data_IF_199346181142
#
_entry.id   IF_199346181142
#
_cell.length_a   1.000
_cell.length_b   1.000
_cell.length_c   1.000
_cell.angle_alpha   90.00
_cell.angle_beta   90.00
_cell.angle_gamma   90.00
#
_symmetry.space_group_name_H-M   'P 1'
#
loop_
_entity.id
_entity.type
_entity.pdbx_description
1 polymer ?
#
# COMPACT_ATOMS: atom_id res chain seq x y z
N UNK A 1 -25.90 77.81 -42.11
CA UNK A 1 -25.62 76.72 -41.64
C UNK A 1 -25.06 75.20 -42.45
N UNK A 2 -24.42 74.79 -42.69
CA UNK A 2 -23.93 73.79 -43.86
C UNK A 2 -23.06 72.93 -43.21
N UNK A 3 -23.37 71.74 -43.07
CA UNK A 3 -22.73 70.36 -42.09
C UNK A 3 -21.95 70.30 -43.06
N UNK A 4 -20.34 69.86 -42.58
CA UNK A 4 -19.20 69.93 -43.23
C UNK A 4 -19.32 68.08 -43.93
N UNK A 5 -18.93 67.56 -45.05
CA UNK A 5 -19.30 66.23 -45.57
C UNK A 5 -17.52 65.60 -45.50
N UNK A 6 -17.13 66.19 -44.72
CA UNK A 6 -15.75 65.42 -43.98
C UNK A 6 -15.48 64.22 -43.08
N UNK A 7 -16.59 64.82 -41.79
CA UNK A 7 -16.99 64.56 -41.07
C UNK A 7 -17.73 62.76 -41.33
N UNK A 8 -19.04 62.67 -42.15
CA UNK A 8 -19.26 61.41 -42.34
C UNK A 8 -18.25 60.58 -42.56
N UNK A 9 -17.14 61.02 -43.46
CA UNK A 9 -16.32 59.50 -44.10
C UNK A 9 -15.40 59.21 -42.96
N UNK A 10 -14.73 60.11 -42.41
CA UNK A 10 -13.81 59.66 -40.75
C UNK A 10 -14.55 58.61 -40.07
N UNK A 11 -16.05 58.55 -39.71
CA UNK A 11 -16.86 57.52 -39.03
C UNK A 11 -16.73 56.54 -39.64
N UNK A 12 -16.95 56.59 -40.94
CA UNK A 12 -17.69 54.78 -41.32
C UNK A 12 -16.23 53.99 -41.82
N UNK A 13 -14.57 54.52 -41.39
CA UNK A 13 -13.43 54.28 -42.02
C UNK A 13 -13.35 53.38 -40.53
N UNK A 14 -13.16 54.06 -39.63
CA UNK A 14 -13.17 53.83 -38.23
C UNK A 14 -13.58 52.21 -37.49
N UNK A 15 -14.80 52.59 -37.58
CA UNK A 15 -16.04 51.13 -37.56
C UNK A 15 -15.62 49.98 -38.46
N UNK A 16 -15.28 50.19 -39.32
CA UNK A 16 -14.88 48.92 -40.22
C UNK A 16 -13.79 48.47 -40.32
N UNK A 17 -12.66 48.89 -39.40
CA UNK A 17 -11.26 48.55 -38.73
C UNK A 17 -11.43 47.90 -37.48
N UNK A 18 -12.37 48.50 -37.01
CA UNK A 18 -12.90 47.60 -35.44
C UNK A 18 -13.16 46.80 -35.85
N UNK A 19 -14.33 46.10 -36.62
CA UNK A 19 -14.91 45.05 -37.10
C UNK A 19 -14.03 43.86 -37.41
N UNK A 20 -13.05 44.25 -38.21
CA UNK A 20 -11.88 42.99 -38.84
C UNK A 20 -10.75 42.48 -37.97
N UNK A 21 -10.53 43.67 -36.51
CA UNK A 21 -9.98 42.97 -35.63
C UNK A 21 -10.38 42.37 -34.78
N UNK A 22 -11.81 42.17 -34.43
CA UNK A 22 -12.47 41.96 -33.32
C UNK A 22 -12.73 40.21 -33.76
N UNK A 23 -12.77 40.24 -35.24
CA UNK A 23 -13.25 38.78 -35.60
C UNK A 23 -12.23 37.72 -35.53
N UNK A 24 -10.86 38.25 -35.90
CA UNK A 24 -9.27 37.41 -36.28
C UNK A 24 -9.13 36.41 -34.60
N UNK A 25 -9.65 37.51 -33.86
CA UNK A 25 -9.32 37.04 -32.29
C UNK A 25 -9.99 35.92 -31.16
N UNK A 26 -11.24 35.87 -31.56
CA UNK A 26 -12.45 34.84 -31.33
C UNK A 26 -12.00 33.24 -32.08
N UNK A 27 -11.23 33.31 -33.30
CA UNK A 27 -11.34 31.58 -33.96
C UNK A 27 -10.08 31.69 -33.57
N UNK A 28 -9.07 31.96 -32.81
CA UNK A 28 -7.63 31.89 -32.67
C UNK A 28 -7.81 31.04 -31.02
N UNK A 29 -8.62 31.30 -30.57
CA UNK A 29 -8.61 31.05 -28.71
C UNK A 29 -9.38 29.20 -28.44
N UNK A 30 -10.19 28.94 -30.00
CA UNK A 30 -10.80 27.79 -29.82
C UNK A 30 -10.10 26.70 -30.69
N UNK A 31 -9.08 26.93 -31.43
CA UNK A 31 -7.88 26.10 -31.59
C UNK A 31 -6.81 25.97 -30.32
N UNK A 32 -6.86 26.79 -29.57
CA UNK A 32 -5.97 26.61 -28.53
C UNK A 32 -6.44 26.02 -27.45
N UNK A 33 -7.86 24.91 -27.32
CA UNK A 33 -8.67 24.32 -26.68
C UNK A 33 -8.31 23.00 -26.41
N UNK A 34 -8.35 22.66 -28.49
CA UNK A 34 -8.22 21.48 -28.06
C UNK A 34 -6.85 20.59 -28.01
N UNK A 35 -5.44 21.19 -27.16
CA UNK A 35 -4.83 20.58 -26.96
C UNK A 35 -4.02 20.71 -25.43
N UNK A 36 -4.95 21.10 -24.63
CA UNK A 36 -5.09 20.69 -23.20
C UNK A 36 -5.52 19.58 -22.89
N UNK A 37 -5.64 18.07 -23.32
CA UNK A 37 -6.03 17.51 -23.20
C UNK A 37 -5.28 15.74 -23.45
N UNK A 38 -4.28 16.61 -22.76
CA UNK A 38 -3.10 15.35 -22.66
C UNK A 38 -2.20 15.81 -21.28
N UNK A 39 -2.57 15.62 -20.21
CA UNK A 39 -2.25 15.18 -19.00
C UNK A 39 -2.87 15.18 -17.93
N UNK A 40 -4.03 13.44 -17.91
CA UNK A 40 -3.79 12.89 -17.17
C UNK A 40 -2.82 11.93 -16.91
N UNK A 41 -1.94 13.05 -16.45
CA UNK A 41 -0.91 12.11 -15.69
C UNK A 41 -1.32 11.06 -14.30
N UNK A 42 -0.91 9.75 -15.09
CA UNK A 42 -1.42 8.98 -13.92
C UNK A 42 -0.99 8.91 -12.43
N UNK A 43 -1.21 9.69 -11.49
CA UNK A 43 -0.68 9.62 -10.17
C UNK A 43 -0.98 8.26 -9.94
N UNK A 44 0.24 7.19 -10.65
CA UNK A 44 0.45 5.69 -9.69
C UNK A 44 1.39 6.18 -8.17
N UNK A 45 0.25 6.43 -7.30
CA UNK A 45 1.08 6.74 -6.04
C UNK A 45 1.19 5.48 -5.48
N UNK A 46 2.39 5.12 -5.74
CA UNK A 46 3.16 3.98 -5.08
C UNK A 46 3.39 4.24 -4.07
N UNK A 47 1.99 4.53 -2.68
CA UNK A 47 1.62 4.35 -1.49
C UNK A 47 1.86 3.10 -0.97
N UNK A 48 3.24 2.68 -0.77
CA UNK A 48 2.86 0.92 -0.24
C UNK A 48 2.23 0.65 0.70
N UNK A 49 1.12 0.03 0.30
CA UNK A 49 0.35 -0.83 1.17
C UNK A 49 0.75 -0.83 2.50
N UNK A 50 -0.51 -0.36 3.61
CA UNK A 50 0.13 -0.06 5.01
C UNK A 50 0.35 -1.88 5.52
N UNK A 51 1.32 -2.25 5.75
CA UNK A 51 1.82 -3.77 6.06
C UNK A 51 0.93 -4.47 7.11
N UNK A 52 -0.14 -3.52 7.83
CA UNK A 52 -1.07 -4.29 8.39
C UNK A 52 -2.33 -4.81 7.79
N UNK A 53 -2.08 -4.39 6.85
CA UNK A 53 -3.65 -4.30 5.21
C UNK A 53 -2.91 -6.30 4.66
N UNK A 54 -1.44 -6.01 4.86
CA UNK A 54 -0.86 -7.50 4.26
C UNK A 54 -1.21 -8.72 5.02
N UNK A 55 -0.93 -8.49 6.39
CA UNK A 55 -1.71 -9.73 7.32
C UNK A 55 -2.42 -10.74 6.87
N UNK A 56 -3.95 -10.24 6.05
CA UNK A 56 -4.89 -11.04 5.87
C UNK A 56 -5.19 -10.53 4.26
N UNK A 57 -3.88 -10.28 3.71
CA UNK A 57 -4.27 -10.13 2.38
C UNK A 57 -4.64 -11.59 1.21
N UNK A 58 -5.36 -11.54 0.21
CA UNK A 58 -5.73 -12.50 -0.55
C UNK A 58 -4.29 -13.51 -1.29
N UNK A 59 -3.76 -12.53 -1.67
CA UNK A 59 -2.56 -13.24 -1.98
C UNK A 59 -1.85 -14.18 -0.51
N UNK A 60 -1.73 -13.93 0.51
CA UNK A 60 -1.50 -14.41 1.29
C UNK A 60 -2.17 -15.43 1.72
N UNK A 61 -3.13 -15.29 1.67
CA UNK A 61 -4.14 -16.34 2.25
C UNK A 61 -3.88 -17.48 1.13
N UNK A 62 -3.78 -17.30 -0.11
CA UNK A 62 -3.31 -18.60 -0.86
C UNK A 62 -2.23 -19.12 -0.67
N UNK A 63 -1.19 -18.34 -0.43
CA UNK A 63 0.15 -18.88 -0.23
C UNK A 63 0.34 -19.73 1.13
N UNK A 64 -0.80 -19.46 2.37
CA UNK A 64 -0.54 -20.05 3.72
C UNK A 64 -1.52 -21.61 3.53
N UNK A 65 -2.34 -21.37 2.24
CA UNK A 65 -3.26 -22.64 2.26
C UNK A 65 -2.69 -23.59 0.97
N UNK A 66 -1.46 -23.37 0.25
CA UNK A 66 -0.66 -23.63 -0.67
C UNK A 66 0.09 -24.52 0.12
N UNK A 67 0.90 -23.92 1.21
CA UNK A 67 2.36 -24.80 2.26
C UNK A 67 1.91 -26.12 2.15
N UNK A 68 2.89 -27.05 1.80
CA UNK A 68 2.75 -27.91 2.04
C UNK A 68 4.13 -28.48 2.86
N UNK A 69 5.29 -28.35 2.41
CA UNK A 69 6.25 -28.98 2.63
C UNK A 69 6.81 -28.51 4.34
N UNK A 70 7.59 -28.94 5.08
CA UNK A 70 8.53 -28.06 6.05
C UNK A 70 8.72 -26.39 5.48
N UNK A 71 9.62 -26.85 4.74
CA UNK A 71 10.59 -25.42 3.84
C UNK A 71 9.33 -24.18 4.15
N UNK A 72 8.54 -24.71 3.24
CA UNK A 72 7.40 -23.87 2.69
C UNK A 72 6.73 -23.00 4.09
N UNK A 73 6.60 -23.97 5.61
CA UNK A 73 6.32 -23.44 6.59
C UNK A 73 7.47 -22.81 7.03
N UNK A 74 8.75 -22.78 7.27
CA UNK A 74 9.76 -22.05 8.07
C UNK A 74 9.82 -20.77 7.19
N UNK A 75 9.53 -20.65 5.57
CA UNK A 75 9.04 -19.69 5.06
C UNK A 75 8.04 -18.71 5.33
N UNK A 76 7.04 -19.26 5.74
CA UNK A 76 6.04 -18.49 5.98
C UNK A 76 6.19 -18.38 7.74
N UNK A 77 6.64 -18.78 8.40
CA UNK A 77 7.14 -18.53 9.79
C UNK A 77 8.01 -17.46 9.78
N UNK A 78 9.02 -17.09 9.22
CA UNK A 78 9.73 -16.09 9.01
C UNK A 78 9.15 -14.81 8.34
N UNK A 79 8.57 -14.86 7.26
CA UNK A 79 7.59 -14.02 7.04
C UNK A 79 6.63 -13.29 7.94
N UNK A 80 6.32 -13.89 8.93
CA UNK A 80 4.88 -13.18 9.76
C UNK A 80 6.08 -13.02 11.27
N UNK A 81 7.09 -13.37 11.10
CA UNK A 81 8.41 -12.95 12.25
C UNK A 81 8.84 -11.43 12.19
N UNK A 82 9.26 -11.33 10.41
CA UNK A 82 9.82 -10.24 10.27
C UNK A 82 8.46 -9.19 10.25
N UNK A 83 7.35 -9.57 9.92
CA UNK A 83 6.01 -8.55 9.82
C UNK A 83 5.84 -8.31 11.52
N UNK A 84 5.80 -8.94 12.38
CA UNK A 84 5.95 -8.69 13.54
C UNK A 84 6.40 -7.55 14.02
N UNK A 85 7.99 -7.61 13.99
CA UNK A 85 8.69 -7.01 13.96
C UNK A 85 8.63 -5.28 13.48
N UNK A 86 8.06 -5.65 12.08
CA UNK A 86 7.73 -4.10 11.47
C UNK A 86 6.37 -3.77 12.33
N UNK A 87 5.64 -4.25 12.72
CA UNK A 87 4.60 -3.98 13.17
C UNK A 87 4.53 -3.48 14.84
N UNK A 88 5.84 -3.75 15.08
CA UNK A 88 6.87 -3.26 17.31
C UNK A 88 6.84 -2.32 16.48
N UNK A 89 7.60 -1.82 15.32
CA UNK A 89 8.98 -0.96 15.34
C UNK A 89 7.53 0.70 15.09
N UNK A 90 6.63 0.32 14.33
CA UNK A 90 5.29 1.37 13.72
C UNK A 90 4.42 1.68 15.28
N UNK A 91 4.33 0.55 16.04
CA UNK A 91 3.52 0.82 17.17
C UNK A 91 4.27 1.88 18.58
N UNK A 92 6.07 1.50 18.40
CA UNK A 92 7.00 2.50 18.87
C UNK A 92 7.09 3.36 18.38
N UNK A 93 6.97 3.86 17.18
CA UNK A 93 6.53 5.37 16.39
C UNK A 93 5.51 6.09 16.94
N UNK A 94 4.27 5.42 16.92
CA UNK A 94 3.01 5.79 17.19
C UNK A 94 2.83 6.25 18.90
N UNK A 95 3.73 5.45 19.78
CA UNK A 95 3.47 5.78 20.55
C UNK A 95 4.36 6.91 21.41
N UNK A 96 5.24 7.12 20.58
CA UNK A 96 6.20 8.66 20.53
C UNK A 96 5.84 9.71 20.20
N UNK A 97 4.81 9.58 19.16
CA UNK A 97 4.29 10.61 18.81
C UNK A 97 2.84 10.88 19.56
N UNK A 98 1.88 9.98 19.98
CA UNK A 98 1.43 10.47 21.36
C UNK A 98 1.93 10.71 22.49
N UNK A 99 3.26 10.53 23.08
CA UNK A 99 3.92 11.60 24.27
C UNK A 99 4.21 12.42 23.58
N UNK A 100 4.24 12.92 22.37
CA UNK A 100 4.58 14.09 21.88
C UNK A 100 3.25 15.36 22.00
N UNK A 101 2.44 14.47 21.44
CA UNK A 101 0.80 15.30 21.69
C UNK A 101 0.40 15.29 23.03
N UNK A 102 0.40 14.66 23.81
CA UNK A 102 0.45 14.47 25.25
C UNK A 102 0.60 15.78 25.85
N UNK A 103 2.44 15.59 25.84
CA UNK A 103 3.00 16.26 26.37
C UNK A 103 3.14 18.68 25.89
N UNK A 104 2.73 18.50 24.96
CA UNK A 104 2.42 19.77 23.56
C UNK A 104 1.11 20.00 23.68
N UNK A 105 0.34 19.56 23.83
CA UNK A 105 -1.46 19.20 24.04
C UNK A 105 -1.48 21.12 23.35
N UNK A 106 -1.07 21.61 24.60
CA UNK A 106 -1.20 23.42 24.45
C UNK A 106 -0.65 23.60 22.95
N UNK A 107 -0.33 23.37 22.27
CA UNK A 107 0.16 23.50 20.88
C UNK A 107 -0.55 23.42 19.70
N UNK A 108 -1.79 22.49 20.10
CA UNK A 108 -3.02 21.96 19.44
C UNK A 108 -4.38 22.45 19.78
N UNK A 109 -4.10 22.77 20.97
CA UNK A 109 -5.65 23.44 21.23
C UNK A 109 -6.71 22.27 21.78
N UNK A 110 -8.17 22.20 21.00
CA UNK A 110 -9.16 21.38 20.87
C UNK A 110 -8.60 20.62 20.25
N UNK A 111 -7.70 20.28 18.96
CA UNK A 111 -7.32 19.34 17.78
C UNK A 111 -6.28 18.26 18.79
N UNK A 112 -5.67 18.14 19.92
CA UNK A 112 -5.45 17.54 20.63
C UNK A 112 -5.59 16.29 21.36
N UNK A 113 -6.97 16.29 21.44
CA UNK A 113 -7.92 14.72 22.02
C UNK A 113 -7.58 14.23 20.59
N UNK A 114 -8.13 14.94 19.82
CA UNK A 114 -8.62 13.83 18.15
C UNK A 114 -7.07 13.57 17.62
N UNK A 115 -6.22 14.14 18.08
CA UNK A 115 -4.40 13.49 17.38
C UNK A 115 -4.24 12.56 18.37
N UNK A 116 -4.33 12.82 19.67
CA UNK A 116 -3.93 11.36 20.87
C UNK A 116 -5.06 10.36 20.35
N UNK A 117 -6.47 10.53 20.42
CA UNK A 117 -6.97 9.30 20.56
C UNK A 117 -6.97 9.04 19.06
N UNK A 118 -6.54 9.19 18.02
CA UNK A 118 -5.93 8.86 17.04
C UNK A 118 -4.74 7.60 16.59
N UNK A 119 -3.83 8.63 17.14
CA UNK A 119 -2.47 8.38 17.48
C UNK A 119 -2.52 6.80 18.47
N UNK A 120 -3.08 6.93 19.40
CA UNK A 120 -3.48 5.79 20.37
C UNK A 120 -4.05 4.81 19.95
N UNK A 121 -5.08 4.56 19.02
CA UNK A 121 -5.68 3.65 18.11
C UNK A 121 -4.83 3.18 17.36
N UNK A 122 -3.75 3.65 16.43
CA UNK A 122 -3.06 3.05 15.41
C UNK A 122 -2.38 2.61 16.53
N UNK A 123 -1.42 2.93 17.41
CA UNK A 123 -0.42 2.27 18.27
C UNK A 123 -0.97 0.72 18.52
N UNK A 124 -2.15 0.46 19.18
CA UNK A 124 -2.81 -0.70 19.69
C UNK A 124 -3.26 -1.48 18.19
N UNK A 125 -3.18 -1.12 17.28
CA UNK A 125 -3.74 -1.93 16.00
C UNK A 125 -2.38 -2.50 15.76
N UNK A 126 -1.50 -1.74 15.48
CA UNK A 126 -0.06 -2.02 15.46
C UNK A 126 0.58 -3.42 16.30
N UNK A 127 0.50 -3.01 17.50
CA UNK A 127 0.20 -3.91 18.36
C UNK A 127 -0.53 -5.10 18.65
N UNK A 128 -1.34 -5.16 18.32
CA UNK A 128 -2.40 -6.34 18.15
C UNK A 128 -2.00 -6.94 17.25
N UNK A 129 -1.51 -6.39 15.94
CA UNK A 129 -1.27 -7.05 14.64
C UNK A 129 0.61 -7.79 14.78
N UNK A 130 1.23 -7.27 15.55
CA UNK A 130 2.88 -7.55 15.70
C UNK A 130 2.10 -9.23 16.99
N UNK A 131 1.76 -8.97 17.51
CA UNK A 131 0.95 -10.23 18.39
C UNK A 131 0.55 -11.05 17.49
N UNK A 132 -0.48 -10.86 16.40
CA UNK A 132 -1.36 -11.75 15.61
C UNK A 132 -0.47 -12.45 15.15
N UNK A 133 1.00 -11.41 14.58
CA UNK A 133 1.48 -11.74 13.48
C UNK A 133 2.95 -13.11 14.74
N UNK A 134 3.12 -13.05 15.28
CA UNK A 134 3.69 -13.89 15.98
C UNK A 134 3.00 -15.45 16.37
N UNK A 135 1.57 -14.97 16.76
CA UNK A 135 0.63 -16.11 16.82
C UNK A 135 0.99 -16.74 15.73
N UNK A 136 0.80 -16.14 14.26
CA UNK A 136 0.59 -17.34 12.70
C UNK A 136 2.15 -17.60 12.53
N UNK A 137 3.18 -16.81 13.03
CA UNK A 137 4.50 -17.81 12.98
C UNK A 137 4.65 -18.89 14.20
N UNK A 138 4.74 -18.40 15.04
CA UNK A 138 4.67 -20.05 15.89
C UNK A 138 3.85 -21.06 15.38
N UNK A 139 2.94 -20.79 14.82
CA UNK A 139 1.94 -21.70 14.40
C UNK A 139 2.43 -22.61 13.09
N UNK A 140 3.10 -21.64 11.98
CA UNK A 140 4.19 -22.38 11.50
C UNK A 140 5.08 -23.09 11.70
N UNK A 141 5.90 -22.82 12.40
CA UNK A 141 7.09 -23.71 12.88
C UNK A 141 6.33 -24.66 13.72
N UNK A 142 5.06 -24.84 14.37
CA UNK A 142 4.82 -25.85 14.67
C UNK A 142 4.65 -26.79 13.49
N UNK A 143 4.10 -26.75 12.73
CA UNK A 143 3.79 -27.32 11.49
C UNK A 143 4.70 -28.09 10.47
N UNK A 144 5.96 -27.18 10.28
CA UNK A 144 7.33 -27.30 9.97
C UNK A 144 8.17 -28.36 10.75
N UNK A 145 7.81 -28.70 12.58
CA UNK A 145 8.18 -29.54 12.90
C UNK A 145 7.72 -30.84 12.42
N UNK A 146 6.04 -30.71 12.84
CA UNK A 146 5.66 -32.05 12.38
C UNK A 146 5.66 -32.72 11.17
N UNK A 147 6.52 -32.36 10.74
CA UNK A 147 6.88 -32.17 9.32
C UNK A 147 8.27 -33.13 9.26
N UNK A 148 8.69 -32.25 10.13
CA UNK A 148 10.36 -33.30 9.93
C UNK A 148 10.26 -34.26 11.08
N UNK A 149 9.26 -34.33 11.52
CA UNK A 149 9.34 -35.87 12.99
C UNK A 149 8.65 -36.89 11.73
N UNK A 150 7.67 -36.71 10.55
CA UNK A 150 6.84 -37.73 9.95
C UNK A 150 7.83 -37.89 8.90
N UNK A 151 8.92 -37.10 8.41
CA UNK A 151 9.78 -37.82 7.51
C UNK A 151 10.70 -38.60 8.02
N UNK A 152 11.24 -38.09 9.31
CA UNK A 152 12.18 -38.88 9.75
C UNK A 152 11.17 -40.56 10.22
N UNK A 153 10.17 -40.24 10.75
CA UNK A 153 9.90 -42.06 11.20
C UNK A 153 9.73 -42.97 9.89
N UNK A 154 9.16 -42.47 8.84
CA UNK A 154 9.04 -42.91 7.39
C UNK A 154 10.53 -43.60 7.03
N UNK A 155 11.26 -42.79 7.06
CA UNK A 155 13.06 -43.53 6.75
C UNK A 155 13.57 -44.24 7.86
N UNK A 156 12.89 -44.48 9.07
CA UNK A 156 13.30 -45.78 9.93
C UNK A 156 12.33 -46.75 9.63
N UNK A 157 11.31 -46.94 9.27
CA UNK A 157 10.65 -48.39 8.73
C UNK A 157 11.26 -48.55 7.55
N UNK A 158 11.50 -47.94 6.45
CA UNK A 158 11.98 -48.45 5.24
C UNK A 158 13.42 -48.83 5.47
N UNK A 159 14.49 -48.41 6.39
CA UNK A 159 15.44 -49.30 6.91
C UNK A 159 15.77 -50.49 7.89
N UNK A 160 14.38 -50.45 8.40
CA UNK A 160 13.93 -52.04 9.13
C UNK A 160 13.55 -53.12 8.52
N UNK A 161 12.89 -52.61 7.52
CA UNK A 161 12.52 -53.86 6.54
C UNK A 161 13.47 -54.18 5.53
N UNK A 162 14.27 -53.45 4.87
CA UNK A 162 15.65 -54.01 4.34
C UNK A 162 16.02 -54.61 5.10
N UNK A 163 16.87 -54.13 6.05
CA UNK A 163 17.54 -55.36 6.70
C UNK A 163 17.33 -56.54 7.44
N UNK A 164 15.34 -56.47 7.57
CA UNK A 164 14.90 -57.97 7.50
C UNK A 164 14.88 -59.29 6.50
N UNK A 165 14.74 -58.18 5.23
CA UNK A 165 14.72 -58.97 4.12
C UNK A 165 16.05 -59.46 3.42
N UNK A 166 17.20 -58.79 4.12
CA UNK A 166 18.54 -59.58 3.73
C UNK A 166 18.92 -60.54 4.58
N UNK A 167 18.20 -60.64 5.93
CA UNK A 167 18.29 -61.93 6.78
C UNK A 167 17.81 -62.95 6.30
N UNK A 168 16.75 -62.77 5.36
CA UNK A 168 15.89 -64.19 5.14
C UNK A 168 16.41 -65.02 3.69
N UNK A 169 17.55 -64.60 3.06
CA UNK A 169 17.72 -65.21 1.96
C UNK A 169 19.03 -66.16 2.23
N UNK A 170 19.58 -66.06 3.24
CA UNK A 170 20.92 -66.63 4.04
C UNK A 170 20.25 -68.28 4.23
N UNK A 171 19.51 -68.86 4.16
CA UNK A 171 19.28 -70.04 4.52
C UNK A 171 18.91 -71.07 3.79
#
# INVERSE_FOLDING_TARGET
MGDNPAVYLANELAHVSRSYSRCRMKTQRLLAIASMGSMLGLMTSCAPMSPYQTIDSPALRKTVQNARTRSDHDVLASYFENLAKEMGERAEEQKKLLQHYQEKSYLYGRRAQDQQSHTWALMVRYEQAAKTSLSKAALHREIAAKLEQEGNTDSGHKTAEAHAGARSKNN
#
